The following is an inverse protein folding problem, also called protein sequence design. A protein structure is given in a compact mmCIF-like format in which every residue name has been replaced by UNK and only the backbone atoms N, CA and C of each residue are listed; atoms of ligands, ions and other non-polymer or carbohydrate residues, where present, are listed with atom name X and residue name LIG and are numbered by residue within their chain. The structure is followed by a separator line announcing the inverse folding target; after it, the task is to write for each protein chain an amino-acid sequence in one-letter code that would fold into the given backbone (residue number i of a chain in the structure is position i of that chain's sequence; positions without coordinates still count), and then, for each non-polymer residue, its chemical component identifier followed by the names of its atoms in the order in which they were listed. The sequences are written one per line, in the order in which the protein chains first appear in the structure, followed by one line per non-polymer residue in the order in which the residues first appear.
data_IF_453573140180
#
_entry.id   IF_453573140180
#
_cell.length_a   1.000
_cell.length_b   1.000
_cell.length_c   1.000
_cell.angle_alpha   90.00
_cell.angle_beta   90.00
_cell.angle_gamma   90.00
#
_symmetry.space_group_name_H-M   'P 1'
#
loop_
_entity.id
_entity.type
_entity.pdbx_description
1 polymer ?
#
# COMPACT_ATOMS: atom_id res chain seq x y z
N UNK A 1 3.83 -2.29 -26.96
CA UNK A 1 2.37 -1.82 -26.39
C UNK A 1 3.00 -2.21 -25.10
N UNK A 2 3.72 -1.26 -24.29
CA UNK A 2 3.85 -0.48 -22.36
C UNK A 2 2.36 -0.81 -21.76
N UNK A 3 2.66 -0.83 -20.82
CA UNK A 3 1.45 -2.07 -19.79
C UNK A 3 0.19 -1.87 -19.37
N UNK A 4 -0.95 -2.75 -19.66
CA UNK A 4 -1.72 -2.75 -18.49
C UNK A 4 -1.56 -2.14 -17.39
N UNK A 5 -1.35 -1.18 -16.85
CA UNK A 5 -1.01 -0.74 -15.35
C UNK A 5 -1.69 -1.61 -13.77
N UNK A 6 -1.03 -2.23 -13.44
CA UNK A 6 -1.97 -2.86 -12.28
C UNK A 6 -2.49 -1.75 -11.67
N UNK A 7 -3.73 -2.36 -11.36
CA UNK A 7 -5.00 -1.05 -10.86
C UNK A 7 -5.29 -1.84 -9.59
N UNK A 8 -5.56 -3.06 -10.13
CA UNK A 8 -6.49 -3.55 -9.19
C UNK A 8 -5.42 -4.37 -7.71
N UNK A 9 -5.98 -4.73 -6.45
CA UNK A 9 -5.57 -5.52 -4.96
C UNK A 9 -4.80 -7.03 -5.65
N UNK A 10 -6.20 -7.59 -6.96
CA UNK A 10 -5.62 -9.25 -7.56
C UNK A 10 -5.02 -9.01 -8.10
N UNK A 11 -4.23 -7.88 -8.53
CA UNK A 11 -2.90 -8.00 -9.81
C UNK A 11 -1.87 -7.73 -9.19
N UNK A 12 -1.73 -6.94 -8.38
CA UNK A 12 -0.39 -7.08 -6.98
C UNK A 12 -0.27 -7.98 -6.16
N UNK A 13 -1.56 -8.57 -5.84
CA UNK A 13 -0.84 -9.78 -5.24
C UNK A 13 -0.50 -11.09 -6.22
N UNK A 14 -1.28 -11.43 -7.39
CA UNK A 14 -0.31 -11.80 -8.36
C UNK A 14 0.79 -11.56 -8.91
N UNK A 15 1.47 -10.41 -8.49
CA UNK A 15 2.81 -9.77 -8.89
C UNK A 15 3.75 -9.75 -7.69
N UNK A 16 3.08 -10.20 -6.44
CA UNK A 16 3.90 -10.83 -5.01
C UNK A 16 3.76 -9.95 -3.99
N UNK A 17 2.99 -8.68 -4.32
CA UNK A 17 2.98 -8.19 -3.39
C UNK A 17 1.95 -8.02 -2.18
N UNK A 18 2.36 -8.07 -0.76
CA UNK A 18 1.43 -8.50 0.34
C UNK A 18 0.72 -7.01 0.87
N UNK A 19 0.91 -5.88 0.30
CA UNK A 19 0.68 -4.66 1.53
C UNK A 19 1.01 -3.47 0.61
N UNK A 20 0.57 -2.32 1.51
CA UNK A 20 1.37 -0.94 0.95
C UNK A 20 2.56 -0.82 2.55
N UNK A 21 3.35 -0.09 1.93
CA UNK A 21 4.54 0.55 2.66
C UNK A 21 4.93 1.78 2.42
N UNK A 22 4.99 2.92 3.51
CA UNK A 22 5.15 4.06 3.23
C UNK A 22 6.32 4.04 4.42
N UNK A 23 7.95 4.26 3.20
CA UNK A 23 8.99 4.43 3.84
C UNK A 23 9.13 5.36 5.38
N UNK A 24 8.61 6.42 5.23
CA UNK A 24 8.34 7.78 5.83
C UNK A 24 7.10 8.57 6.24
N UNK A 25 6.50 8.04 7.37
CA UNK A 25 5.44 9.10 7.74
C UNK A 25 6.08 10.64 7.92
N UNK A 26 5.07 11.48 6.97
CA UNK A 26 5.40 12.80 7.15
C UNK A 26 4.71 13.83 8.48
N UNK A 27 4.60 13.01 9.54
CA UNK A 27 3.86 13.87 10.56
C UNK A 27 4.91 13.08 11.99
N UNK A 28 5.23 12.00 12.06
CA UNK A 28 6.24 11.29 12.48
C UNK A 28 7.62 11.04 12.73
N UNK A 29 8.10 10.90 10.67
CA UNK A 29 8.77 10.58 10.83
C UNK A 29 9.42 9.04 10.66
N UNK A 30 8.61 8.23 11.15
CA UNK A 30 8.63 6.90 11.21
C UNK A 30 7.99 5.92 10.48
N UNK A 31 8.62 4.81 9.87
CA UNK A 31 8.22 3.92 8.66
C UNK A 31 6.67 3.38 9.54
N UNK A 32 5.79 3.42 8.50
CA UNK A 32 4.52 2.26 8.28
C UNK A 32 4.59 1.27 7.19
N UNK A 33 3.96 0.13 7.39
CA UNK A 33 3.59 -0.31 6.61
C UNK A 33 2.27 -1.38 6.96
N UNK A 34 1.39 -1.97 5.95
CA UNK A 34 -0.29 -2.71 6.61
C UNK A 34 -0.59 -3.74 4.89
N UNK A 35 -0.65 -4.74 5.43
CA UNK A 35 -0.98 -6.22 4.82
C UNK A 35 -2.79 -5.30 3.79
N UNK A 36 -2.71 -6.02 2.75
CA UNK A 36 -4.24 -6.41 1.72
C UNK A 36 -5.38 -6.40 3.22
N UNK A 37 -5.01 -7.69 3.71
CA UNK A 37 -6.10 -7.70 5.07
C UNK A 37 -6.09 -6.28 6.34
N UNK A 38 -5.29 -6.03 6.23
CA UNK A 38 -5.30 -5.20 7.51
C UNK A 38 -5.88 -3.34 6.67
N UNK A 39 -5.78 -3.68 5.49
CA UNK A 39 -6.83 -2.54 4.83
C UNK A 39 -7.80 -2.88 4.48
N UNK A 40 -8.27 -3.55 4.97
CA UNK A 40 -9.94 -4.94 4.52
C UNK A 40 -9.57 -4.46 2.81
N UNK A 41 -8.64 -4.48 2.01
CA UNK A 41 -8.86 -4.36 0.73
C UNK A 41 -9.46 -6.14 0.46
N UNK A 42 -10.29 -5.59 -0.98
CA UNK A 42 -10.82 -6.66 -1.67
C UNK A 42 -10.31 -6.69 -3.06
N UNK A 43 -10.29 -7.92 -3.90
CA UNK A 43 -9.28 -8.50 -4.59
C UNK A 43 -9.56 -7.65 -5.99
N UNK A 44 -10.75 -6.83 -6.73
CA UNK A 44 -11.02 -5.95 -7.04
C UNK A 44 -10.70 -4.78 -6.97
N UNK A 45 -10.74 -3.82 -5.95
CA UNK A 45 -10.05 -2.62 -5.38
C UNK A 45 -9.44 -2.09 -5.96
N UNK A 46 -9.34 -0.76 -6.64
CA UNK A 46 -7.88 -0.24 -7.01
C UNK A 46 -7.27 0.20 -5.89
N UNK A 47 -6.16 0.18 -6.09
CA UNK A 47 -4.71 -0.03 -5.01
C UNK A 47 -4.89 1.77 -4.36
N UNK A 48 -4.81 2.35 -5.72
CA UNK A 48 -5.09 3.97 -4.95
C UNK A 48 -5.94 4.41 -3.66
N UNK A 49 -7.30 3.78 -4.36
CA UNK A 49 -8.37 3.70 -3.05
C UNK A 49 -8.19 2.97 -1.92
N UNK A 50 -7.77 1.65 -1.84
CA UNK A 50 -7.06 1.61 -0.72
C UNK A 50 -5.98 2.00 -0.02
N UNK A 51 -4.97 2.38 -0.82
CA UNK A 51 -3.74 3.46 -0.04
C UNK A 51 -4.47 4.55 0.89
N UNK A 52 -5.49 5.28 0.60
CA UNK A 52 -5.85 6.11 1.00
C UNK A 52 -6.58 5.87 2.44
N UNK A 53 -6.64 4.42 2.59
CA UNK A 53 -7.23 3.88 4.12
C UNK A 53 -5.82 3.52 5.18
N UNK A 54 -4.66 3.97 4.46
CA UNK A 54 -3.41 3.72 5.49
C UNK A 54 -3.02 4.78 6.35
N UNK A 55 -3.41 4.33 7.30
CA UNK A 55 -2.30 5.57 8.54
C UNK A 55 -1.00 4.67 9.19
N UNK A 56 -0.36 5.66 9.25
CA UNK A 56 0.74 5.71 10.64
C UNK A 56 0.36 4.78 11.66
N UNK A 57 0.58 3.55 12.02
CA UNK A 57 1.20 2.79 13.64
C UNK A 57 1.20 3.41 14.40
N UNK A 58 2.39 4.40 14.42
CA UNK A 58 2.88 5.23 15.69
C UNK A 58 1.96 6.01 15.80
N UNK A 59 1.60 6.98 14.71
CA UNK A 59 1.08 8.42 14.81
C UNK A 59 -0.48 8.58 14.69
N UNK A 60 -1.23 7.87 13.66
CA UNK A 60 -2.25 7.24 13.46
C UNK A 60 -3.01 8.58 12.45
N UNK A 61 -1.87 9.03 11.83
CA UNK A 61 -2.25 10.32 10.77
C UNK A 61 -2.08 9.59 9.54
N UNK A 62 -2.69 10.12 8.66
CA UNK A 62 -2.92 9.63 7.48
C UNK A 62 -1.94 9.98 6.54
N UNK A 63 -1.03 9.41 5.99
CA UNK A 63 0.06 9.56 5.25
C UNK A 63 0.20 10.14 3.93
N UNK A 64 -0.70 11.11 3.65
CA UNK A 64 -0.60 12.15 2.63
C UNK A 64 0.18 12.52 1.71
N UNK A 65 0.04 12.29 0.31
CA UNK A 65 1.42 13.08 -0.28
C UNK A 65 2.62 12.16 -0.98
N UNK A 66 2.48 10.59 -0.58
CA UNK A 66 3.69 10.11 -0.78
C UNK A 66 3.82 8.73 -2.05
N UNK A 67 4.39 8.16 -2.86
CA UNK A 67 4.37 7.19 -3.25
C UNK A 67 4.61 5.87 -2.22
N UNK A 68 3.02 5.28 -2.55
CA UNK A 68 2.83 4.00 -2.07
C UNK A 68 4.31 3.20 -2.75
N UNK A 69 5.62 2.60 -1.86
CA UNK A 69 6.15 1.63 -2.30
C UNK A 69 5.96 0.04 -1.70
N UNK A 70 6.05 -0.55 -2.87
CA UNK A 70 5.23 -2.16 -2.75
C UNK A 70 6.78 -3.14 -2.88
N UNK A 71 6.66 -3.81 -1.66
CA UNK A 71 7.22 -4.40 -1.06
C UNK A 71 7.27 -6.10 -1.57
N UNK A 72 7.89 -6.69 -2.19
CA UNK A 72 7.74 -8.17 -1.77
C UNK A 72 8.54 -8.74 -0.71
N UNK A 73 7.64 -9.43 0.00
CA UNK A 73 8.33 -11.09 0.82
C UNK A 73 9.74 -11.02 0.41
N UNK A 74 10.65 -10.94 0.87
CA UNK A 74 11.80 -11.69 0.88
C UNK A 74 11.62 -12.98 1.02
N UNK A 75 11.90 -14.19 -0.50
CA UNK A 75 12.15 -15.41 0.32
C UNK A 75 12.80 -16.27 1.23
#
# INVERSE_FOLDING_TARGET
MSPVRAHTVAQWIADGYSGLRVMRCPACGEETFQTWEQLCARLYEDVIVVAQRIRCRECHQPPAGLAVVTYKDAA
#
